data_IF_450859865351
#
_entry.id   IF_450859865351
#
_cell.length_a   1.000
_cell.length_b   1.000
_cell.length_c   1.000
_cell.angle_alpha   90.00
_cell.angle_beta   90.00
_cell.angle_gamma   90.00
#
_symmetry.space_group_name_H-M   'P 1'
#
loop_
_entity.id
_entity.type
_entity.pdbx_description
1 polymer ?
#
# COMPACT_ATOMS: atom_id res chain seq x y z
N UNK A 1 -20.86 -4.52 6.96
CA UNK A 1 -21.81 -3.24 7.52
C UNK A 1 -21.63 -2.96 8.38
N UNK A 2 -20.68 -3.94 9.45
CA UNK A 2 -19.76 -3.10 10.64
C UNK A 2 -18.75 -2.01 9.64
N UNK A 3 -17.64 -2.47 8.89
CA UNK A 3 -16.46 -1.71 8.77
C UNK A 3 -17.23 -0.64 7.38
N UNK A 4 -18.85 -0.70 7.11
CA UNK A 4 -18.65 0.37 6.38
C UNK A 4 -19.70 1.73 7.20
N UNK A 5 -19.90 1.62 8.34
CA UNK A 5 -20.46 2.28 9.61
C UNK A 5 -19.11 2.85 10.12
N UNK A 6 -17.92 2.01 10.18
CA UNK A 6 -16.07 2.48 11.30
C UNK A 6 -16.33 3.28 9.92
N UNK A 7 -16.13 3.09 8.64
CA UNK A 7 -16.05 4.05 7.77
C UNK A 7 -16.67 5.68 7.77
N UNK A 8 -17.86 5.13 7.46
CA UNK A 8 -18.66 6.46 7.93
C UNK A 8 -18.31 7.60 8.64
N UNK A 9 -18.44 6.68 10.05
CA UNK A 9 -17.95 7.27 11.22
C UNK A 9 -16.64 8.26 11.27
N UNK A 10 -15.66 7.69 10.68
CA UNK A 10 -14.39 8.32 10.52
C UNK A 10 -14.73 9.65 9.91
N UNK A 11 -15.59 9.24 8.92
CA UNK A 11 -15.15 10.45 7.52
C UNK A 11 -16.38 11.76 8.37
N UNK A 12 -17.10 11.59 9.38
CA UNK A 12 -17.76 12.48 9.74
C UNK A 12 -18.80 12.16 9.48
N UNK A 13 -19.59 11.28 9.42
CA UNK A 13 -20.80 10.49 9.42
C UNK A 13 -21.52 10.46 7.91
N UNK A 14 -22.54 9.76 7.38
CA UNK A 14 -22.97 9.82 6.41
C UNK A 14 -23.45 11.12 5.76
N UNK A 15 -23.84 12.16 6.66
CA UNK A 15 -24.73 13.17 6.24
C UNK A 15 -23.12 14.09 5.18
N UNK A 16 -21.83 13.57 6.21
CA UNK A 16 -20.76 14.47 5.52
C UNK A 16 -20.49 13.52 4.27
N UNK A 17 -20.67 12.62 3.97
CA UNK A 17 -20.58 12.24 2.43
C UNK A 17 -21.02 12.61 1.06
N UNK A 18 -20.92 13.00 0.04
CA UNK A 18 -21.84 13.91 -1.03
C UNK A 18 -21.39 12.59 -2.65
N UNK A 19 -20.24 11.70 -2.40
CA UNK A 19 -20.21 10.98 -3.52
C UNK A 19 -19.69 9.58 -2.75
N UNK A 20 -19.94 8.49 -3.25
CA UNK A 20 -19.72 7.58 -3.23
C UNK A 20 -19.39 6.07 -4.39
N UNK A 21 -18.26 6.20 -4.68
CA UNK A 21 -17.12 5.65 -5.92
C UNK A 21 -16.63 4.06 -5.46
N UNK A 22 -16.35 3.29 -6.13
CA UNK A 22 -14.83 2.12 -6.21
C UNK A 22 -14.51 2.61 -7.45
N UNK A 23 -12.77 1.78 -7.03
CA UNK A 23 -12.18 1.26 -7.67
C UNK A 23 -11.17 0.60 -7.59
N UNK A 24 -11.33 -0.74 -8.44
CA UNK A 24 -10.74 -1.83 -8.01
C UNK A 24 -10.65 -2.29 -6.74
N UNK A 25 -9.37 -1.12 -5.89
CA UNK A 25 -9.59 -1.67 -4.50
C UNK A 25 -9.24 -0.71 -3.32
N UNK A 26 -9.82 0.27 -4.14
CA UNK A 26 -10.07 1.76 -3.38
C UNK A 26 -11.65 2.17 -3.18
N UNK A 27 -12.24 2.86 -2.02
CA UNK A 27 -13.42 3.19 -1.94
C UNK A 27 -12.74 4.67 -1.61
N UNK A 28 -13.97 5.04 -2.76
CA UNK A 28 -13.64 7.17 -3.39
C UNK A 28 -14.95 7.62 -2.45
N UNK A 29 -14.56 8.18 -1.89
CA UNK A 29 -15.62 9.58 -0.70
C UNK A 29 -15.57 11.05 -1.22
N UNK A 30 -16.00 11.82 -1.69
CA UNK A 30 -16.14 13.16 -1.32
C UNK A 30 -16.95 13.35 -0.06
N UNK A 31 -16.52 14.24 0.92
CA UNK A 31 -17.37 15.02 1.84
C UNK A 31 -17.13 16.29 1.94
N UNK A 32 -18.53 16.86 2.30
CA UNK A 32 -18.93 18.06 2.08
C UNK A 32 -17.85 19.00 3.35
N UNK A 33 -17.22 18.71 4.31
CA UNK A 33 -17.05 19.40 5.38
C UNK A 33 -15.06 18.54 5.66
N UNK A 34 -14.12 18.50 4.75
CA UNK A 34 -13.17 17.57 5.30
C UNK A 34 -12.18 17.65 6.38
N UNK A 35 -12.42 18.87 6.91
CA UNK A 35 -12.17 18.80 8.67
C UNK A 35 -12.75 17.72 9.30
N UNK A 36 -13.71 17.15 9.27
CA UNK A 36 -14.28 16.04 10.34
C UNK A 36 -13.92 14.95 9.55
N UNK A 37 -13.10 14.46 8.68
CA UNK A 37 -12.43 13.10 8.38
C UNK A 37 -11.22 13.17 8.90
N UNK A 38 -11.42 11.88 10.02
CA UNK A 38 -10.35 11.58 11.39
C UNK A 38 -9.53 10.16 10.21
N UNK A 39 -8.48 10.67 9.91
CA UNK A 39 -7.74 9.57 9.68
C UNK A 39 -7.28 8.60 9.96
N UNK A 40 -6.71 8.93 11.46
CA UNK A 40 -6.40 7.86 12.22
C UNK A 40 -7.21 6.83 12.36
N UNK A 41 -8.75 7.22 13.05
CA UNK A 41 -9.90 6.34 12.78
C UNK A 41 -9.67 5.75 11.73
N UNK A 42 -9.74 6.10 11.02
CA UNK A 42 -10.35 5.49 9.72
C UNK A 42 -9.19 4.18 8.91
N UNK A 43 -7.95 4.62 9.63
CA UNK A 43 -6.47 4.03 9.32
C UNK A 43 -6.77 2.76 10.32
N UNK A 44 -6.94 3.10 11.23
CA UNK A 44 -7.55 2.00 12.66
C UNK A 44 -8.53 0.86 12.02
N UNK A 45 -9.26 1.49 11.29
CA UNK A 45 -10.54 0.66 10.59
C UNK A 45 -10.51 -1.02 10.29
N UNK A 46 -10.92 -2.33 10.46
CA UNK A 46 -10.56 -3.21 10.02
C UNK A 46 -11.01 -3.56 8.37
N UNK A 47 -9.36 -3.90 7.58
CA UNK A 47 -9.67 -4.21 6.56
C UNK A 47 -9.04 -2.71 5.62
N UNK A 48 -8.79 -1.85 6.18
CA UNK A 48 -7.68 -0.49 5.28
C UNK A 48 -6.83 -0.73 5.46
N UNK A 49 -6.31 -0.91 4.40
CA UNK A 49 -5.21 -1.09 3.92
C UNK A 49 -4.02 0.37 4.19
N UNK A 50 -5.25 1.51 4.05
CA UNK A 50 -4.37 3.00 3.59
C UNK A 50 -5.13 3.96 3.00
N UNK A 51 -4.88 5.09 3.31
CA UNK A 51 -5.82 5.92 3.15
C UNK A 51 -4.88 6.92 2.07
N UNK A 52 -5.66 7.59 1.42
CA UNK A 52 -4.99 8.44 0.21
C UNK A 52 -6.53 10.08 0.24
N UNK A 53 -5.97 11.05 0.92
CA UNK A 53 -6.27 12.43 0.86
C UNK A 53 -6.15 12.64 -1.18
N UNK A 54 -7.49 13.30 -1.46
CA UNK A 54 -7.74 13.42 -3.12
C UNK A 54 -8.68 15.12 -3.10
N UNK A 55 -7.67 15.67 -3.81
CA UNK A 55 -8.48 17.42 -3.27
C UNK A 55 -8.57 18.07 -1.89
N UNK A 56 -9.72 18.71 -1.72
CA UNK A 56 -9.91 19.47 -0.71
C UNK A 56 -11.01 19.12 0.11
N UNK A 57 -11.42 17.62 -0.42
CA UNK A 57 -12.75 17.20 -0.08
C UNK A 57 -12.73 15.28 -0.11
N UNK A 58 -12.04 14.91 -1.13
CA UNK A 58 -12.10 13.43 -1.46
C UNK A 58 -10.93 12.50 -0.73
N UNK A 59 -11.20 11.46 -0.24
CA UNK A 59 -10.83 10.45 0.51
C UNK A 59 -10.94 9.04 0.07
N UNK A 60 -9.88 8.62 -0.48
CA UNK A 60 -9.88 7.29 -1.11
C UNK A 60 -9.29 6.28 0.30
N UNK A 61 -10.33 5.46 0.51
CA UNK A 61 -9.89 4.59 1.36
C UNK A 61 -9.45 2.91 0.78
N UNK A 62 -8.08 2.67 0.66
CA UNK A 62 -8.14 1.37 0.46
C UNK A 62 -8.04 -0.06 0.89
N UNK A 63 -8.96 -0.71 0.46
CA UNK A 63 -8.83 -1.71 0.79
C UNK A 63 -8.52 -3.39 0.34
N UNK A 64 -7.96 -4.39 0.86
CA UNK A 64 -7.90 -5.45 -0.37
C UNK A 64 -8.69 -5.79 -1.21
N UNK A 65 -8.51 -6.82 -2.15
CA UNK A 65 -9.37 -7.00 -3.28
C UNK A 65 -10.44 -8.05 -2.69
N UNK A 66 -11.58 -7.47 -3.13
CA UNK A 66 -12.76 -8.15 -2.71
C UNK A 66 -13.68 -7.79 -2.11
N UNK A 67 -13.09 -6.91 -1.04
CA UNK A 67 -13.19 -6.39 0.15
C UNK A 67 -14.32 -4.94 -0.05
N UNK A 68 -13.71 -4.04 -1.05
CA UNK A 68 -14.18 -2.83 -0.90
C UNK A 68 -15.74 -3.04 -1.74
N UNK A 69 -15.96 -3.59 -2.95
CA UNK A 69 -17.07 -3.96 -3.28
C UNK A 69 -18.62 -3.96 -2.16
N UNK A 70 -17.72 -4.49 -1.07
CA UNK A 70 -19.39 -4.72 0.06
C UNK A 70 -19.05 -3.51 0.80
N UNK A 71 -18.19 -3.14 0.83
CA UNK A 71 -18.45 -1.84 1.99
C UNK A 71 -18.53 -0.67 1.21
N UNK A 72 -18.47 -0.52 -0.52
CA UNK A 72 -19.42 0.60 -1.10
C UNK A 72 -21.05 0.23 -1.40
N UNK A 73 -21.01 -0.74 -1.54
CA UNK A 73 -22.48 -1.23 -1.44
C UNK A 73 -23.24 -1.25 -0.13
N UNK A 74 -22.76 -1.17 1.13
CA UNK A 74 -22.92 -0.93 2.34
C UNK A 74 -23.34 0.17 2.79
N UNK A 75 -22.01 1.42 2.18
CA UNK A 75 -21.95 2.65 2.39
C UNK A 75 -23.29 3.52 1.15
N UNK A 76 -23.50 2.66 0.47
CA UNK A 76 -24.71 3.22 -0.76
C UNK A 76 -25.95 3.40 0.32
N UNK A 77 -26.13 2.13 0.82
CA UNK A 77 -27.45 1.85 1.02
C UNK A 77 -27.20 2.10 2.86
N UNK A 78 -26.74 3.56 3.01
CA UNK A 78 -26.67 3.39 4.75
C UNK A 78 -26.57 5.20 3.68
N UNK A 79 -26.40 6.08 2.73
CA UNK A 79 -25.98 6.87 2.31
C UNK A 79 -26.88 7.54 1.55
N UNK A 80 -27.20 6.66 0.57
CA UNK A 80 -28.53 6.73 -0.66
C UNK A 80 -27.77 7.31 -1.78
N UNK A 81 -25.78 6.99 -1.66
CA UNK A 81 -25.65 7.65 -2.79
C UNK A 81 -25.06 6.88 -3.69
N UNK A 82 -25.72 6.58 -5.05
CA UNK A 82 -25.59 5.26 -5.80
C UNK A 82 -23.79 5.89 -6.65
N UNK A 83 -23.12 5.44 -7.26
CA UNK A 83 -21.87 5.46 -8.12
C UNK A 83 -21.59 6.59 -9.51
N UNK A 84 -23.37 6.41 -9.68
CA UNK A 84 -23.44 7.40 -11.33
C UNK A 84 -23.38 9.10 -11.39
N UNK A 85 -23.03 9.63 -9.56
CA UNK A 85 -23.55 11.08 -9.27
C UNK A 85 -22.20 12.04 -9.01
N UNK A 86 -21.03 11.29 -9.58
CA UNK A 86 -19.77 12.22 -9.03
C UNK A 86 -18.37 12.15 -10.16
N UNK A 87 -18.21 13.47 -10.83
CA UNK A 87 -16.96 13.32 -11.22
C UNK A 87 -16.22 13.66 -10.52
N UNK A 88 -14.69 12.51 -10.33
CA UNK A 88 -14.19 11.97 -9.41
C UNK A 88 -13.00 12.96 -10.11
N UNK A 89 -13.30 13.28 -11.83
CA UNK A 89 -12.12 13.53 -12.76
C UNK A 89 -11.45 15.17 -12.54
N UNK A 90 -12.11 16.18 -11.59
CA UNK A 90 -11.68 17.36 -11.99
C UNK A 90 -11.06 17.60 -10.48
N UNK A 91 -10.38 16.49 -9.65
CA UNK A 91 -9.85 17.35 -8.56
C UNK A 91 -8.00 16.79 -8.75
N UNK A 92 -7.69 17.89 -9.36
CA UNK A 92 -5.67 17.55 -8.93
C UNK A 92 -5.85 17.24 -7.70
N UNK A 93 -4.56 16.54 -7.71
CA UNK A 93 -4.13 16.55 -5.94
C UNK A 93 -3.89 17.67 -5.39
N UNK A 94 -4.07 17.44 -3.80
CA UNK A 94 -3.93 18.54 -2.98
C UNK A 94 -2.38 18.15 -2.96
N UNK A 95 -1.84 19.37 -2.32
CA UNK A 95 -0.43 18.55 -1.98
C UNK A 95 -0.12 17.81 -1.43
N UNK A 96 0.91 16.91 -1.77
CA UNK A 96 1.22 15.32 -1.64
C UNK A 96 1.41 14.81 -0.23
N UNK A 97 0.37 14.53 0.80
CA UNK A 97 0.04 13.15 1.29
C UNK A 97 0.50 11.75 1.08
N UNK A 98 1.23 11.23 0.40
CA UNK A 98 1.41 9.77 -0.24
C UNK A 98 0.96 8.95 0.68
N UNK A 99 0.30 8.36 -0.01
CA UNK A 99 -0.26 6.77 0.92
C UNK A 99 0.79 6.36 2.11
N UNK A 100 1.36 6.51 2.84
CA UNK A 100 2.05 5.93 3.90
C UNK A 100 1.28 4.64 4.13
N UNK A 101 1.61 3.40 3.55
CA UNK A 101 1.09 2.29 4.35
C UNK A 101 2.17 1.84 5.56
N UNK A 102 2.08 2.24 7.23
CA UNK A 102 3.16 1.94 7.91
C UNK A 102 2.22 0.52 8.45
N UNK A 103 2.43 -0.52 8.69
CA UNK A 103 2.17 -2.44 9.49
C UNK A 103 2.90 -1.89 10.22
N UNK A 104 2.31 -1.75 11.94
CA UNK A 104 3.05 -1.91 13.17
C UNK A 104 2.92 -3.00 13.09
N UNK A 105 3.43 -4.02 13.68
CA UNK A 105 3.96 -5.34 13.85
C UNK A 105 3.56 -5.52 15.20
N UNK A 106 2.02 -5.82 15.25
CA UNK A 106 1.05 -6.49 16.16
C UNK A 106 0.90 -7.45 15.84
N UNK A 107 1.38 -8.68 15.52
CA UNK A 107 0.80 -9.98 15.92
C UNK A 107 0.37 -10.66 14.88
N UNK A 108 1.27 -11.06 14.10
CA UNK A 108 1.02 -12.43 12.92
C UNK A 108 1.35 -13.06 13.82
N UNK A 109 0.95 -14.86 13.44
CA UNK A 109 1.09 -15.67 13.79
C UNK A 109 2.38 -16.47 12.94
N UNK A 110 3.40 -16.92 13.18
CA UNK A 110 4.69 -17.61 12.65
C UNK A 110 3.75 -19.03 11.79
N UNK A 111 3.91 -19.31 10.66
CA UNK A 111 3.75 -19.80 9.50
C UNK A 111 4.94 -20.70 9.46
N UNK A 112 5.17 -21.56 10.44
CA UNK A 112 6.25 -23.52 9.77
C UNK A 112 4.76 -23.72 9.60
N UNK A 113 4.15 -24.46 8.85
CA UNK A 113 3.60 -25.64 8.42
C UNK A 113 2.62 -25.15 7.03
N UNK A 114 2.74 -25.62 6.32
CA UNK A 114 2.34 -25.16 4.75
C UNK A 114 1.84 -26.97 4.41
N UNK A 115 1.49 -27.62 4.87
CA UNK A 115 0.98 -29.06 4.09
C UNK A 115 -0.65 -28.53 3.56
N UNK A 116 0.00 -28.84 2.25
CA UNK A 116 -2.15 -28.86 1.66
C UNK A 116 -3.02 -29.94 2.36
N UNK A 117 -3.79 -28.91 2.79
CA UNK A 117 -5.28 -29.32 3.02
C UNK A 117 -6.68 -28.45 2.65
N UNK A 118 -7.48 -28.96 1.49
CA UNK A 118 -8.84 -27.99 1.41
C UNK A 118 -9.62 -28.60 2.39
N UNK A 119 -9.64 -27.53 2.93
CA UNK A 119 -11.01 -27.57 4.54
C UNK A 119 -11.24 -26.85 4.83
N UNK A 120 -13.03 -26.60 4.35
CA UNK A 120 -13.89 -25.23 4.84
C UNK A 120 -13.89 -25.48 6.06
N UNK A 121 -13.58 -23.89 7.06
CA UNK A 121 -13.36 -23.63 8.43
C UNK A 121 -14.82 -23.96 9.04
N UNK A 122 -14.84 -24.87 10.04
CA UNK A 122 -15.63 -25.77 10.88
C UNK A 122 -16.10 -24.50 11.39
N UNK A 123 -17.01 -24.47 11.84
CA UNK A 123 -18.12 -23.94 13.16
C UNK A 123 -17.45 -23.36 14.07
N UNK A 124 -16.77 -24.94 14.95
CA UNK A 124 -16.34 -24.77 16.28
C UNK A 124 -15.01 -24.05 16.34
N UNK A 125 -14.14 -23.96 15.25
CA UNK A 125 -12.98 -22.82 15.01
C UNK A 125 -13.26 -21.75 15.26
N UNK A 126 -14.84 -20.98 14.58
CA UNK A 126 -14.98 -19.89 14.28
C UNK A 126 -15.34 -19.11 15.42
N UNK A 127 -15.97 -20.19 16.70
CA UNK A 127 -16.37 -20.12 17.72
C UNK A 127 -15.34 -19.80 18.95
N UNK A 128 -14.37 -20.28 18.67
CA UNK A 128 -13.12 -20.42 19.69
C UNK A 128 -12.48 -19.14 19.09
N UNK A 129 -12.08 -18.28 18.13
CA UNK A 129 -11.79 -17.42 17.40
C UNK A 129 -12.50 -15.69 18.10
N UNK A 130 -13.76 -16.33 18.11
CA UNK A 130 -14.51 -15.29 18.97
C UNK A 130 -14.66 -15.15 19.85
N UNK A 131 -14.47 -16.61 20.61
CA UNK A 131 -14.01 -16.11 22.41
C UNK A 131 -12.51 -15.94 22.78
N UNK A 132 -11.86 -15.70 22.17
CA UNK A 132 -10.57 -15.11 22.35
C UNK A 132 -10.74 -13.33 22.24
N UNK A 133 -11.27 -12.87 21.00
CA UNK A 133 -11.50 -11.53 20.78
C UNK A 133 -12.56 -10.97 21.96
N UNK A 134 -13.39 -11.82 22.25
CA UNK A 134 -14.35 -11.41 23.39
C UNK A 134 -13.54 -10.90 24.95
N UNK A 135 -12.29 -11.83 25.13
CA UNK A 135 -11.84 -11.70 26.18
C UNK A 135 -10.92 -10.74 26.27
N UNK A 136 -10.04 -9.72 25.34
CA UNK A 136 -9.42 -8.89 24.75
C UNK A 136 -10.51 -7.55 25.62
N UNK A 137 -11.79 -7.46 24.99
CA UNK A 137 -12.16 -6.44 25.33
C UNK A 137 -12.61 -5.77 26.64
N UNK A 138 -12.78 -6.62 27.56
CA UNK A 138 -12.82 -6.34 29.05
C UNK A 138 -11.80 -5.86 29.60
N UNK A 139 -10.32 -5.40 28.93
CA UNK A 139 -9.66 -4.11 30.12
C UNK A 139 -8.96 -3.32 29.51
N UNK A 140 -9.60 -2.16 29.54
CA UNK A 140 -9.21 -0.64 29.96
C UNK A 140 -10.20 0.20 29.97
N UNK A 141 -10.47 0.69 31.45
CA UNK A 141 -10.68 1.93 31.68
C UNK A 141 -9.50 3.49 31.15
N UNK A 142 -10.32 4.48 31.46
CA UNK A 142 -9.38 5.78 30.51
C UNK A 142 -9.07 6.01 31.70
N UNK A 143 -7.35 6.28 31.54
CA UNK A 143 -6.25 7.00 32.41
C UNK A 143 -6.16 8.06 31.34
N UNK A 144 -6.24 9.25 32.34
CA UNK A 144 -6.25 11.02 31.58
C UNK A 144 -5.17 11.17 30.98
N UNK A 145 -5.37 11.94 29.62
CA UNK A 145 -4.01 12.39 28.66
C UNK A 145 -2.94 13.15 29.88
N UNK A 146 -1.93 13.28 29.74
CA UNK A 146 -0.76 13.90 29.59
C UNK A 146 0.12 13.95 28.62
N UNK A 147 0.37 14.64 27.42
CA UNK A 147 1.82 14.21 26.62
C UNK A 147 1.50 14.00 25.60
N UNK A 148 1.45 14.74 24.11
CA UNK A 148 1.93 14.62 23.07
C UNK A 148 3.02 14.07 22.93
N UNK A 149 3.43 12.69 22.86
CA UNK A 149 4.58 11.87 22.48
C UNK A 149 4.56 12.38 21.19
N UNK A 150 6.05 13.21 20.80
CA UNK A 150 6.18 13.17 19.38
C UNK A 150 7.21 11.88 19.10
N UNK A 151 6.29 11.01 17.93
CA UNK A 151 6.76 10.12 17.60
C UNK A 151 8.19 10.28 17.49
N UNK A 152 9.08 9.28 18.01
CA UNK A 152 11.00 9.45 17.66
C UNK A 152 10.82 8.70 16.41
N UNK A 153 11.08 9.20 15.34
CA UNK A 153 11.71 8.65 13.98
C UNK A 153 12.42 7.55 14.37
N UNK A 154 12.08 6.56 13.98
CA UNK A 154 13.30 5.08 14.11
C UNK A 154 14.82 5.65 13.41
N UNK A 155 15.49 5.56 14.86
CA UNK A 155 16.77 5.22 14.19
C UNK A 155 17.28 4.62 13.66
N UNK A 156 17.56 4.91 12.32
CA UNK A 156 18.52 4.14 11.53
C UNK A 156 17.72 4.28 9.62
N UNK A 157 18.67 3.08 9.27
CA UNK A 157 18.01 3.46 7.88
C UNK A 157 17.02 2.96 7.07
N UNK A 158 16.10 3.89 6.46
CA UNK A 158 14.59 3.57 6.11
C UNK A 158 14.99 3.45 4.65
N UNK A 159 13.90 2.61 3.54
CA UNK A 159 13.95 1.99 2.75
C UNK A 159 12.83 2.13 2.24
N UNK A 160 12.27 2.48 1.15
CA UNK A 160 11.11 2.33 0.18
C UNK A 160 11.20 1.62 -0.75
N UNK A 161 9.89 1.08 -0.98
CA UNK A 161 9.83 0.20 -2.04
C UNK A 161 8.35 0.60 -2.98
N UNK A 162 8.68 1.39 -4.30
CA UNK A 162 8.44 1.81 -5.16
C UNK A 162 7.26 0.79 -6.19
N UNK A 163 6.13 0.43 -6.44
CA UNK A 163 5.71 -0.53 -7.57
C UNK A 163 4.63 0.52 -8.22
N UNK A 164 4.87 0.30 -9.67
CA UNK A 164 4.31 0.86 -10.69
C UNK A 164 2.34 0.06 -10.96
N UNK A 165 2.51 0.43 -12.46
CA UNK A 165 1.13 -0.01 -12.57
C UNK A 165 1.02 -1.47 -12.96
N UNK A 166 -0.06 -2.23 -12.48
CA UNK A 166 -0.46 -3.63 -12.44
C UNK A 166 0.20 -4.32 -11.06
N UNK A 167 1.08 -3.67 -10.54
CA UNK A 167 2.13 -5.00 -9.89
C UNK A 167 0.59 -5.06 -8.08
N UNK A 168 0.01 -4.34 -8.07
CA UNK A 168 -1.50 -4.61 -7.22
C UNK A 168 -2.15 -5.89 -7.70
N UNK A 169 -1.88 -5.77 -8.91
CA UNK A 169 -2.82 -7.19 -9.37
C UNK A 169 -2.06 -8.98 -9.46
N UNK A 170 -0.95 -9.12 -8.88
CA UNK A 170 0.17 -9.95 -9.01
C UNK A 170 -0.62 -10.87 -7.59
N UNK A 171 -0.67 -12.39 -8.51
CA UNK A 171 -1.26 -13.68 -8.20
C UNK A 171 -2.69 -13.42 -9.03
N UNK A 172 -2.91 -12.42 -9.33
CA UNK A 172 -4.57 -12.64 -10.09
C UNK A 172 -4.34 -12.40 -11.58
N UNK A 173 -3.53 -11.71 -12.13
CA UNK A 173 -3.16 -11.37 -13.52
C UNK A 173 -1.72 -12.11 -14.26
N UNK A 174 -2.35 -13.02 -14.87
CA UNK A 174 -1.07 -13.31 -15.85
C UNK A 174 -0.18 -14.65 -15.04
N UNK A 175 -0.72 -15.63 -13.75
CA UNK A 175 0.26 -16.18 -13.19
C UNK A 175 1.31 -16.89 -13.84
N UNK A 176 1.30 -17.58 -15.27
CA UNK A 176 2.05 -17.65 -16.01
C UNK A 176 3.71 -17.44 -16.10
N UNK A 177 3.33 -15.89 -16.13
CA UNK A 177 4.49 -14.74 -16.60
C UNK A 177 4.96 -13.71 -15.28
N UNK A 178 4.21 -13.47 -14.25
CA UNK A 178 4.01 -13.34 -12.62
C UNK A 178 4.24 -13.93 -11.51
N UNK A 179 4.17 -15.34 -11.95
CA UNK A 179 3.93 -15.93 -10.66
C UNK A 179 2.23 -15.79 -10.43
N UNK A 180 2.37 -17.19 -9.33
CA UNK A 180 0.74 -17.20 -7.86
C UNK A 180 0.67 -16.44 -7.20
N UNK A 181 1.88 -15.99 -6.78
CA UNK A 181 2.14 -14.86 -5.41
C UNK A 181 1.08 -13.67 -5.44
N UNK A 182 0.67 -13.62 -4.65
CA UNK A 182 -0.23 -12.15 -4.38
C UNK A 182 0.29 -11.37 -4.07
N UNK A 183 0.16 -9.80 -4.40
CA UNK A 183 0.73 -8.54 -3.72
C UNK A 183 0.49 -8.52 -2.43
N UNK A 184 0.08 -9.16 -1.58
CA UNK A 184 0.40 -9.03 0.07
C UNK A 184 1.38 -10.35 0.24
N UNK A 185 1.70 -10.78 -0.45
CA UNK A 185 2.95 -11.80 -0.22
C UNK A 185 4.27 -10.86 -0.70
N UNK A 186 4.36 -10.02 -1.68
CA UNK A 186 5.52 -9.06 -2.13
C UNK A 186 5.59 -8.05 -0.57
N UNK A 187 4.49 -7.66 -0.13
CA UNK A 187 4.49 -6.43 0.53
C UNK A 187 5.21 -7.31 1.87
N UNK A 188 4.59 -8.47 2.80
CA UNK A 188 4.82 -9.38 3.52
C UNK A 188 7.00 -9.56 3.21
N UNK A 189 7.36 -9.72 2.23
CA UNK A 189 8.40 -10.14 1.74
C UNK A 189 9.48 -9.06 2.24
N UNK A 190 9.43 -7.26 1.08
CA UNK A 190 9.57 -6.59 1.39
C UNK A 190 9.86 -6.11 2.48
N UNK A 191 9.00 -6.10 3.82
CA UNK A 191 8.97 -5.72 4.90
C UNK A 191 10.06 -6.92 5.88
N UNK A 192 10.21 -8.19 5.81
CA UNK A 192 11.06 -8.92 6.12
C UNK A 192 12.49 -9.20 5.72
N UNK A 193 12.66 -9.12 4.30
CA UNK A 193 13.60 -8.89 4.41
C UNK A 193 14.52 -7.20 4.27
N UNK A 194 13.50 -5.91 4.60
CA UNK A 194 14.37 -5.13 5.35
C UNK A 194 14.75 -5.21 6.35
N UNK A 195 14.04 -5.43 7.26
CA UNK A 195 14.30 -5.87 8.87
C UNK A 195 15.64 -6.65 8.80
N UNK A 196 15.33 -8.00 7.85
CA UNK A 196 17.01 -9.01 7.97
C UNK A 196 18.00 -8.32 7.47
N UNK A 197 18.15 -7.51 6.41
CA UNK A 197 18.87 -6.77 6.19
C UNK A 197 19.22 -5.14 6.60
N UNK A 198 18.73 -5.57 8.11
CA UNK A 198 18.93 -3.96 8.89
C UNK A 198 18.85 -2.50 9.08
N UNK A 199 17.53 -2.49 8.01
CA UNK A 199 16.50 -1.15 7.40
C UNK A 199 15.68 -1.04 9.06
N UNK A 200 15.62 0.07 9.77
CA UNK A 200 14.94 0.55 10.49
C UNK A 200 13.38 0.42 9.89
N UNK A 201 12.69 0.91 8.68
CA UNK A 201 11.82 0.73 8.12
C UNK A 201 11.47 0.41 6.64
N UNK A 202 10.49 0.09 5.94
CA UNK A 202 10.46 -0.42 5.16
C UNK A 202 8.73 -0.07 4.59
N UNK A 203 8.86 0.78 3.44
CA UNK A 203 7.61 1.57 3.09
C UNK A 203 7.37 0.83 1.96
N UNK A 204 6.39 0.70 1.49
CA UNK A 204 6.00 -0.04 0.19
C UNK A 204 4.69 1.23 -0.18
N UNK A 205 4.93 1.65 -1.35
CA UNK A 205 4.38 2.26 -2.35
C UNK A 205 4.00 1.53 -3.53
N UNK A 206 2.79 2.06 -4.26
CA UNK A 206 1.70 1.32 -5.07
C UNK A 206 1.26 2.61 -5.81
N UNK A 207 1.55 2.39 -7.09
CA UNK A 207 0.01 3.72 -7.66
C UNK A 207 0.29 3.17 -9.49
N UNK A 208 -1.35 2.94 -10.46
CA UNK A 208 -0.84 3.02 -11.65
C UNK A 208 -0.89 4.33 -12.17
N UNK A 209 -0.92 5.57 -11.49
CA UNK A 209 -0.63 6.60 -11.81
C UNK A 209 0.85 7.06 -12.06
N UNK A 210 1.36 7.72 -13.50
CA UNK A 210 3.01 8.30 -13.51
C UNK A 210 3.52 9.31 -12.84
N UNK A 211 2.07 10.23 -12.23
CA UNK A 211 2.92 11.52 -11.51
C UNK A 211 2.67 10.84 -9.79
N UNK A 212 2.08 9.97 -9.25
CA UNK A 212 2.19 9.54 -7.83
C UNK A 212 3.25 8.84 -7.80
N UNK A 213 3.85 8.29 -8.70
CA UNK A 213 5.44 7.70 -8.92
C UNK A 213 6.42 8.48 -8.84
N UNK A 214 6.32 9.57 -9.97
CA UNK A 214 7.20 11.25 -9.19
C UNK A 214 7.29 11.72 -8.16
N UNK A 215 5.67 11.79 -7.52
CA UNK A 215 5.62 12.17 -6.35
C UNK A 215 6.52 11.20 -5.52
N UNK A 216 5.95 9.79 -5.10
CA UNK A 216 6.48 8.96 -4.24
C UNK A 216 8.33 9.13 -4.43
N UNK A 217 9.24 9.14 -5.58
CA UNK A 217 10.06 8.93 -5.56
C UNK A 217 10.90 10.47 -5.06
N UNK A 218 10.30 11.77 -5.66
CA UNK A 218 10.83 13.11 -4.63
C UNK A 218 10.29 13.02 -3.26
N UNK A 219 9.51 12.79 -2.59
CA UNK A 219 9.31 12.53 -1.29
C UNK A 219 10.09 11.72 -0.34
N UNK A 220 11.17 11.05 -1.45
CA UNK A 220 11.81 9.80 -0.72
C UNK A 220 13.15 10.67 -0.69
N UNK A 221 13.26 11.67 -1.03
CA UNK A 221 14.50 12.56 -0.24
C UNK A 221 14.28 13.15 1.18
N UNK A 222 15.32 13.13 1.50
CA UNK A 222 15.53 13.25 2.85
C UNK A 222 14.58 12.58 3.84
N UNK A 223 13.80 11.72 3.32
CA UNK A 223 13.05 10.71 4.44
C UNK A 223 12.99 8.98 4.15
N UNK A 224 14.11 8.81 3.32
CA UNK A 224 14.69 7.23 2.82
C UNK A 224 16.13 7.40 2.64
N UNK A 225 17.07 6.41 2.73
CA UNK A 225 17.98 6.39 2.80
C UNK A 225 18.03 5.13 1.15
N UNK A 226 17.47 4.88 0.94
CA UNK A 226 17.49 3.91 -0.87
C UNK A 226 15.93 3.46 -0.82
N UNK A 227 15.83 3.48 -2.71
CA UNK A 227 14.79 2.93 -3.23
C UNK A 227 14.97 1.69 -3.85
N UNK A 228 13.86 1.07 -3.92
CA UNK A 228 13.73 -0.49 -4.66
C UNK A 228 12.54 0.03 -5.35
N UNK A 229 12.47 -0.23 -6.87
CA UNK A 229 11.65 0.34 -7.45
C UNK A 229 11.40 -0.65 -8.49
N UNK A 230 10.51 -1.20 -9.16
CA UNK A 230 9.32 -1.49 -10.23
C UNK A 230 8.36 -0.68 -11.14
N UNK A 231 8.96 -0.08 -11.78
CA UNK A 231 7.69 1.06 -12.68
C UNK A 231 6.75 0.94 -13.14
N UNK A 232 6.83 -1.07 -13.38
CA UNK A 232 5.86 -1.68 -14.28
C UNK A 232 6.20 -1.25 -16.15
N UNK A 233 5.07 -1.10 -16.68
CA UNK A 233 5.28 -0.15 -17.69
C UNK A 233 5.75 0.77 -18.14
N UNK A 234 5.53 1.75 -17.54
CA UNK A 234 6.06 3.08 -17.38
C UNK A 234 8.10 2.92 -17.33
N UNK A 235 9.21 2.29 -16.89
CA UNK A 235 10.33 1.15 -17.40
C UNK A 235 10.52 1.27 -18.65
N UNK A 236 9.50 1.65 -19.39
CA UNK A 236 9.83 1.44 -21.19
C UNK A 236 9.29 3.05 -21.73
N UNK A 237 8.60 4.03 -21.01
CA UNK A 237 8.30 5.10 -21.95
C UNK A 237 8.52 6.25 -20.95
N UNK A 238 8.66 6.40 -19.51
CA UNK A 238 8.49 7.69 -18.87
C UNK A 238 10.06 8.31 -18.45
N UNK A 239 10.14 8.98 -19.05
CA UNK A 239 11.35 9.75 -18.75
C UNK A 239 11.24 10.66 -17.57
N UNK A 240 9.64 10.98 -17.35
CA UNK A 240 9.33 11.60 -15.88
C UNK A 240 10.28 11.24 -14.95
N UNK A 241 10.16 9.86 -14.64
CA UNK A 241 10.51 8.85 -13.86
C UNK A 241 11.88 9.08 -13.62
N UNK A 242 12.22 8.68 -14.86
CA UNK A 242 14.00 9.00 -14.52
C UNK A 242 14.34 10.19 -14.12
N UNK A 243 14.01 11.16 -14.80
CA UNK A 243 14.14 12.46 -14.39
C UNK A 243 14.17 12.95 -12.75
N UNK A 244 12.75 12.46 -12.28
CA UNK A 244 13.05 12.35 -10.84
C UNK A 244 13.70 11.89 -9.62
N UNK A 245 14.15 10.61 -10.61
CA UNK A 245 15.08 9.28 -9.86
C UNK A 245 16.54 10.10 -10.15
N UNK A 246 16.70 11.02 -11.02
CA UNK A 246 18.15 11.47 -11.22
C UNK A 246 17.96 12.83 -10.08
N UNK A 247 16.98 13.40 -10.03
CA UNK A 247 17.07 14.54 -9.38
C UNK A 247 17.30 14.48 -7.79
N UNK A 248 16.52 13.29 -7.29
CA UNK A 248 16.43 13.06 -6.16
C UNK A 248 18.11 12.29 -5.89
N UNK A 249 18.56 11.53 -6.62
CA UNK A 249 19.98 10.83 -6.43
C UNK A 249 20.40 10.20 -5.52
N UNK A 250 19.33 9.47 -4.93
CA UNK A 250 19.08 8.42 -3.66
C UNK A 250 19.56 7.03 -4.59
N UNK A 251 20.63 6.08 -3.58
CA UNK A 251 20.65 4.29 -4.38
C UNK A 251 19.30 4.22 -4.52
N UNK A 252 19.24 3.70 -5.71
CA UNK A 252 18.21 2.98 -6.43
C UNK A 252 18.54 1.97 -7.15
N UNK A 253 17.56 0.78 -7.00
CA UNK A 253 17.96 -0.67 -7.65
C UNK A 253 16.59 -0.69 -8.56
N UNK A 254 16.47 -1.00 -9.73
CA UNK A 254 15.59 -1.49 -10.53
C UNK A 254 14.63 -2.73 -10.37
N UNK A 255 13.65 -3.36 -10.24
CA UNK A 255 13.26 -5.19 -9.99
C UNK A 255 12.53 -5.03 -11.25
N UNK A 256 12.22 -6.19 -11.64
CA UNK A 256 11.35 -6.87 -12.77
C UNK A 256 11.41 -8.48 -12.67
N UNK A 257 9.65 -8.35 -12.26
CA UNK A 257 9.34 -9.81 -11.30
C UNK A 257 9.12 -10.72 -12.92
N UNK A 258 9.42 -10.35 -14.02
CA UNK A 258 9.38 -11.00 -14.97
C UNK A 258 10.60 -10.80 -15.76
N UNK A 259 11.10 -12.01 -16.58
CA UNK A 259 12.06 -11.97 -17.92
C UNK A 259 11.64 -11.06 -18.83
N UNK A 260 11.61 -10.14 -18.32
CA UNK A 260 11.62 -8.62 -19.16
C UNK A 260 12.55 -8.91 -20.69
N UNK A 261 13.46 -9.55 -20.61
CA UNK A 261 14.32 -9.54 -21.94
C UNK A 261 13.72 -10.42 -23.05
N UNK A 262 12.71 -11.58 -22.59
CA UNK A 262 12.44 -12.59 -23.22
C UNK A 262 11.06 -12.28 -23.90
N UNK A 263 10.95 -10.89 -23.97
CA UNK A 263 9.66 -10.31 -24.01
C UNK A 263 9.51 -9.45 -25.13
N UNK A 264 8.70 -8.60 -25.70
CA UNK A 264 8.33 -7.83 -26.55
C UNK A 264 9.45 -6.87 -26.95
N UNK A 265 10.08 -6.13 -27.97
CA UNK A 265 11.11 -5.38 -28.51
C UNK A 265 11.16 -4.57 -27.94
N UNK A 266 10.23 -3.38 -27.61
CA UNK A 266 9.88 -2.46 -27.04
C UNK A 266 10.23 -2.42 -25.30
N UNK A 267 10.38 -3.85 -24.99
CA UNK A 267 10.21 -4.00 -23.38
C UNK A 267 12.05 -3.87 -23.24
N UNK A 268 13.09 -4.08 -24.03
CA UNK A 268 14.42 -4.25 -24.01
C UNK A 268 14.75 -3.32 -23.60
N UNK A 269 14.05 -1.79 -23.88
CA UNK A 269 14.79 -0.29 -23.19
C UNK A 269 13.76 -0.41 -21.78
N UNK A 270 15.04 0.14 -20.94
CA UNK A 270 14.53 0.72 -19.38
C UNK A 270 15.20 1.96 -19.49
N UNK A 271 14.64 3.20 -19.61
CA UNK A 271 14.71 4.23 -18.76
C UNK A 271 15.28 4.80 -17.51
N UNK A 272 14.40 4.21 -16.46
CA UNK A 272 15.05 4.16 -15.27
C UNK A 272 16.01 3.33 -14.84
N UNK A 273 16.96 2.84 -15.49
CA UNK A 273 18.22 2.22 -15.23
C UNK A 273 19.45 3.08 -15.17
N UNK A 274 19.12 4.32 -15.97
CA UNK A 274 20.32 5.34 -16.35
C UNK A 274 20.34 6.08 -15.07
N UNK A 275 19.55 5.84 -13.91
CA UNK A 275 19.38 6.19 -12.46
C UNK A 275 19.66 5.18 -11.35
N UNK A 276 19.46 4.08 -11.54
CA UNK A 276 19.63 2.72 -10.81
C UNK A 276 21.14 2.13 -10.90
N UNK A 277 21.62 2.18 -9.63
CA UNK A 277 22.92 1.38 -9.86
C UNK A 277 23.19 -0.69 -10.39
N UNK A 278 21.62 -0.85 -9.86
CA UNK A 278 21.64 -2.25 -10.08
C UNK A 278 20.23 -2.66 -10.77
N UNK A 279 20.02 -3.78 -11.72
CA UNK A 279 18.71 -4.32 -12.36
C UNK A 279 18.79 -5.87 -11.92
N UNK A 280 17.57 -5.91 -10.87
CA UNK A 280 17.15 -7.22 -10.79
C UNK A 280 15.80 -7.63 -11.29
N UNK A 281 16.29 -8.98 -12.33
CA UNK A 281 15.10 -9.44 -13.20
C UNK A 281 15.25 -11.03 -12.98
N UNK A 282 13.82 -11.24 -13.40
CA UNK A 282 13.85 -12.89 -13.68
C UNK A 282 13.54 -13.78 -12.09
N UNK A 283 13.78 -13.14 -10.92
CA UNK A 283 13.55 -14.31 -9.92
C UNK A 283 12.15 -13.60 -9.27
N UNK A 284 11.00 -13.60 -9.67
CA UNK A 284 9.60 -13.35 -9.12
C UNK A 284 9.66 -12.52 -8.21
N UNK A 285 9.00 -12.25 -6.92
CA UNK A 285 8.62 -11.35 -6.08
C UNK A 285 10.15 -11.95 -5.33
N UNK A 286 11.25 -12.50 -5.51
CA UNK A 286 12.32 -13.09 -4.49
C UNK A 286 13.13 -11.90 -5.30
N UNK A 287 13.34 -11.34 -6.66
CA UNK A 287 13.94 -10.38 -6.98
C UNK A 287 14.08 -8.77 -5.60
N UNK A 288 12.77 -8.53 -5.23
CA UNK A 288 12.65 -7.64 -3.95
C UNK A 288 13.40 -7.71 -3.01
N UNK A 289 13.47 -8.87 -2.58
CA UNK A 289 14.28 -9.73 -1.59
C UNK A 289 16.43 -9.28 -1.86
N UNK A 290 16.37 -9.71 -2.83
CA UNK A 290 17.48 -9.50 -3.58
C UNK A 290 17.73 -7.89 -3.80
N UNK A 291 17.02 -7.11 -3.98
CA UNK A 291 17.35 -5.57 -4.03
C UNK A 291 17.68 -4.74 -2.99
N UNK A 292 16.45 -5.20 -2.11
CA UNK A 292 16.64 -4.80 -0.79
C UNK A 292 18.16 -4.88 0.17
N UNK A 293 18.49 -6.03 -0.06
CA UNK A 293 19.78 -6.58 0.27
C UNK A 293 21.27 -5.97 0.13
N UNK A 294 21.09 -5.68 -1.77
CA UNK A 294 22.28 -5.02 -2.61
C UNK A 294 21.79 -3.53 -2.58
N UNK A 295 21.13 -3.31 -1.89
CA UNK A 295 20.82 -1.82 -1.84
C UNK A 295 21.32 -1.55 -0.26
N UNK A 296 20.89 -2.24 0.81
CA UNK A 296 21.75 -2.68 2.05
C UNK A 296 23.27 -2.40 2.02
N UNK A 297 23.99 -3.24 1.50
CA UNK A 297 25.21 -3.30 0.91
C UNK A 297 25.69 -2.30 0.86
N UNK A 298 24.83 -1.07 -0.18
CA UNK A 298 25.07 -0.20 -1.28
C UNK A 298 25.57 1.11 -0.44
N UNK A 299 24.47 0.77 0.89
CA UNK A 299 24.76 2.21 1.68
C UNK A 299 24.99 1.73 3.12
N UNK A 300 26.10 0.75 3.04
CA UNK A 300 26.70 -0.12 4.03
C UNK A 300 26.05 -0.27 5.79
N UNK A 301 24.50 -1.21 5.45
CA UNK A 301 24.08 -1.79 6.48
C UNK A 301 24.96 -3.17 6.37
#
# INVERSE_FOLDING_TARGET
MQIARDVLAAVGGANNVTANDICMTRLRLLTEDPSLVDTEQLSGTSGVLGIVKRGTNGVEVVFGPGKVDGVHDAIAGLTGLDSDAADFSSDAPAEADALRVTISDKGLPSSDDAQDDKGAMDLDDMRELMSILDAESQKDEPAEAEGAATEEEPEGARVIVINGPNINMLGIREPKIYGSQSYQALLQLCQKAAKDAGFAECSCFQSNHEGDLVDAIQDAYGSYDGIVINPGAYTHTSIAILDAAKAVGLPMVEVHISKVNEREDFRQVSYIRAACFETVCDLGIEGYRKAIYDLAEKIGL
#
